data_IF_260296518560
#
_entry.id   IF_260296518560
#
_cell.length_a   1.000
_cell.length_b   1.000
_cell.length_c   1.000
_cell.angle_alpha   90.00
_cell.angle_beta   90.00
_cell.angle_gamma   90.00
#
_symmetry.space_group_name_H-M   'P 1'
#
loop_
_entity.id
_entity.type
_entity.pdbx_description
1 polymer ?
#
# COMPACT_ATOMS: atom_id res chain seq x y z
N UNK A 1 0.86 8.47 -19.84
CA UNK A 1 -0.32 8.20 -18.90
C UNK A 1 0.85 8.90 -18.00
N UNK A 2 1.99 8.17 -16.93
CA UNK A 2 2.53 8.20 -15.89
C UNK A 2 2.64 9.99 -15.21
N UNK A 3 3.30 10.61 -16.78
CA UNK A 3 3.80 12.11 -16.44
C UNK A 3 3.34 12.89 -16.33
N UNK A 4 1.73 12.33 -17.25
CA UNK A 4 0.65 13.38 -17.05
C UNK A 4 -0.22 13.40 -15.69
N UNK A 5 -0.26 11.91 -15.42
CA UNK A 5 -1.10 11.60 -13.93
C UNK A 5 0.02 12.17 -13.07
N UNK A 6 1.53 12.46 -12.62
CA UNK A 6 1.62 13.14 -11.74
C UNK A 6 1.60 14.94 -11.71
N UNK A 7 1.94 15.10 -13.17
CA UNK A 7 1.62 16.70 -13.34
C UNK A 7 -0.14 17.08 -12.50
N UNK A 8 -0.67 15.65 -12.98
CA UNK A 8 -2.46 16.57 -12.48
C UNK A 8 -2.09 16.30 -10.82
N UNK A 9 -1.46 15.17 -10.19
CA UNK A 9 -1.22 15.21 -8.82
C UNK A 9 -0.86 16.19 -8.68
N UNK A 10 0.37 17.10 -8.84
CA UNK A 10 1.12 18.26 -8.33
C UNK A 10 0.34 18.93 -8.94
N UNK A 11 -0.54 19.58 -9.76
CA UNK A 11 -1.41 21.01 -9.57
C UNK A 11 -2.31 20.71 -8.75
N UNK A 12 -3.29 19.49 -8.63
CA UNK A 12 -4.21 19.57 -7.72
C UNK A 12 -3.43 20.05 -6.02
N UNK A 13 -2.52 19.37 -5.59
CA UNK A 13 -1.68 19.72 -4.42
C UNK A 13 -1.39 21.14 -4.46
N UNK A 14 -0.74 21.78 -5.33
CA UNK A 14 -0.62 22.91 -5.36
C UNK A 14 -1.81 24.05 -5.09
N UNK A 15 -2.97 23.16 -5.72
CA UNK A 15 -4.64 23.99 -5.45
C UNK A 15 -4.90 23.97 -3.79
N UNK A 16 -4.58 23.03 -2.87
CA UNK A 16 -5.05 22.69 -1.76
C UNK A 16 -4.35 22.10 -0.63
N UNK A 17 -3.12 22.67 -1.32
CA UNK A 17 -1.68 22.49 -0.19
C UNK A 17 -2.29 22.05 1.13
N UNK A 18 -2.40 22.80 2.13
CA UNK A 18 -2.80 22.54 3.17
C UNK A 18 -3.88 21.19 3.67
N UNK A 19 -5.30 21.36 3.32
CA UNK A 19 -5.74 19.93 3.38
C UNK A 19 -5.16 18.50 2.92
N UNK A 20 -4.22 18.82 1.61
CA UNK A 20 -2.89 17.58 1.14
C UNK A 20 -1.95 17.42 2.41
N UNK A 21 -2.20 18.30 3.19
CA UNK A 21 -0.51 18.44 4.04
C UNK A 21 -0.90 18.05 5.50
N UNK A 22 -2.08 18.40 5.70
CA UNK A 22 -2.92 17.74 7.10
C UNK A 22 -3.44 16.39 6.94
N UNK A 23 -3.90 16.01 6.11
CA UNK A 23 -3.92 14.87 5.39
C UNK A 23 -2.71 13.18 5.62
N UNK A 24 -1.38 14.15 4.89
CA UNK A 24 -0.08 13.36 5.22
C UNK A 24 0.13 12.98 6.13
N UNK A 25 -0.11 14.29 7.45
CA UNK A 25 0.39 14.33 8.78
C UNK A 25 -0.71 13.40 9.27
N UNK A 26 -2.29 13.15 8.95
CA UNK A 26 -3.00 12.16 9.65
C UNK A 26 -2.38 10.97 9.47
N UNK A 27 -2.28 10.36 7.92
CA UNK A 27 -1.21 9.47 7.23
C UNK A 27 0.22 8.91 8.29
N UNK A 28 1.00 9.97 8.17
CA UNK A 28 2.40 10.00 9.43
C UNK A 28 1.76 9.04 10.92
N UNK A 29 0.98 10.37 11.54
CA UNK A 29 0.33 9.73 12.88
C UNK A 29 -0.14 8.22 12.55
N UNK A 30 -0.90 7.96 11.97
CA UNK A 30 -1.66 6.85 11.76
C UNK A 30 -0.34 5.46 11.56
N UNK A 31 0.36 5.96 10.77
CA UNK A 31 1.53 5.13 10.62
C UNK A 31 2.73 4.76 11.79
N UNK A 32 2.78 5.50 12.70
CA UNK A 32 2.99 5.78 13.76
C UNK A 32 2.93 4.97 14.91
N UNK A 33 1.40 4.71 14.71
CA UNK A 33 0.55 4.33 16.06
C UNK A 33 0.71 2.68 15.62
N UNK A 34 0.57 2.38 14.36
CA UNK A 34 1.38 1.14 13.70
C UNK A 34 2.16 0.44 14.20
N UNK A 35 3.50 1.23 14.96
CA UNK A 35 4.70 0.93 15.76
C UNK A 35 4.24 -0.12 17.18
N UNK A 36 2.77 0.91 17.83
CA UNK A 36 2.83 0.50 18.97
C UNK A 36 2.00 -0.49 18.98
N UNK A 37 1.54 -1.08 17.52
CA UNK A 37 0.74 -2.56 17.90
C UNK A 37 0.39 -2.60 16.20
N UNK A 38 0.69 -3.99 16.27
CA UNK A 38 0.71 -4.57 15.04
C UNK A 38 -0.58 -4.59 14.10
N UNK A 39 -1.51 -4.56 14.91
CA UNK A 39 -2.83 -4.72 14.85
C UNK A 39 -3.33 -3.30 14.09
N UNK A 40 -3.14 -2.55 15.03
CA UNK A 40 -3.22 -0.88 14.28
C UNK A 40 -2.88 -0.82 13.25
N UNK A 41 -1.42 -0.93 13.01
CA UNK A 41 -0.99 -1.00 11.27
C UNK A 41 -1.48 -1.67 10.35
N UNK A 42 -1.67 -2.52 10.17
CA UNK A 42 -2.69 -3.57 9.47
C UNK A 42 -4.22 -2.83 9.50
N UNK A 43 -5.16 -2.27 10.20
CA UNK A 43 -6.29 -1.65 10.51
C UNK A 43 -6.26 -0.41 9.70
N UNK A 44 -5.10 0.27 9.97
CA UNK A 44 -4.70 1.62 9.29
C UNK A 44 -4.44 1.40 7.59
N UNK A 45 -3.21 0.87 7.71
CA UNK A 45 -2.92 0.48 6.02
C UNK A 45 -3.95 -0.08 5.40
N UNK A 46 -5.22 -1.06 5.34
CA UNK A 46 -6.00 -1.53 4.59
C UNK A 46 -7.38 -1.07 4.62
N UNK A 47 -7.56 -0.03 5.94
CA UNK A 47 -8.70 0.39 5.82
C UNK A 47 -8.75 2.23 5.74
N UNK A 48 -8.50 2.41 6.70
CA UNK A 48 -8.17 3.95 6.97
C UNK A 48 -7.57 4.75 5.85
N UNK A 49 -6.46 4.14 5.45
CA UNK A 49 -5.42 4.97 4.49
C UNK A 49 -5.92 4.90 2.99
N UNK A 50 -6.81 3.84 2.66
CA UNK A 50 -7.49 3.61 1.38
C UNK A 50 -8.65 4.68 1.69
N UNK A 51 -9.27 4.91 2.44
CA UNK A 51 -10.33 5.69 2.46
C UNK A 51 -10.14 7.40 2.74
N UNK A 52 -8.68 7.44 3.34
CA UNK A 52 -7.91 8.76 3.30
C UNK A 52 -7.79 8.85 1.23
N UNK A 53 -7.32 7.95 0.67
CA UNK A 53 -7.25 8.33 -0.67
C UNK A 53 -8.46 8.51 -1.63
N UNK A 54 -9.36 7.93 -1.19
CA UNK A 54 -10.69 8.47 -2.04
C UNK A 54 -11.00 9.60 -1.41
N UNK A 55 -10.84 10.13 -0.33
CA UNK A 55 -11.13 11.47 -0.24
C UNK A 55 -10.33 12.55 -0.42
N UNK A 56 -9.34 12.14 -0.50
CA UNK A 56 -7.89 13.11 -1.73
C UNK A 56 -8.79 13.39 -2.50
N UNK A 57 -8.76 12.04 -3.59
CA UNK A 57 -9.18 12.08 -4.94
C UNK A 57 -10.84 12.81 -4.98
N UNK A 58 -11.33 12.79 -4.26
CA UNK A 58 -12.67 13.85 -4.15
C UNK A 58 -12.76 15.17 -4.03
N UNK A 59 -11.41 15.45 -3.42
CA UNK A 59 -11.03 16.95 -3.13
C UNK A 59 -10.42 17.67 -4.01
N UNK A 60 -9.77 16.64 -4.70
CA UNK A 60 -8.64 17.00 -6.21
C UNK A 60 -9.30 17.36 -7.32
N UNK A 61 -10.81 16.64 -7.72
CA UNK A 61 -11.81 17.24 -8.32
C UNK A 61 -12.86 18.11 -8.53
N UNK A 62 -12.74 18.17 -6.68
CA UNK A 62 -14.10 19.16 -6.17
C UNK A 62 -13.48 20.51 -7.37
N UNK A 63 -14.76 21.19 -7.09
CA UNK A 63 -14.60 22.87 -7.30
C UNK A 63 -14.08 23.87 -6.09
N UNK A 64 -13.53 24.78 -6.43
CA UNK A 64 -13.23 25.91 -5.31
C UNK A 64 -14.19 25.88 -4.67
N UNK A 65 -14.13 25.63 -3.11
CA UNK A 65 -14.88 25.65 -2.14
C UNK A 65 -15.36 24.41 -1.36
N UNK A 66 -15.01 23.24 -2.08
CA UNK A 66 -15.34 22.09 -1.38
C UNK A 66 -14.92 22.06 -0.17
N UNK A 67 -15.24 21.83 1.07
CA UNK A 67 -14.34 21.67 2.43
C UNK A 67 -13.97 20.11 2.39
N UNK A 68 -12.71 20.26 2.80
CA UNK A 68 -12.18 18.88 3.26
C UNK A 68 -13.19 17.81 4.36
N UNK A 69 -13.84 18.28 4.97
CA UNK A 69 -14.73 17.43 5.82
C UNK A 69 -15.93 17.10 4.59
N UNK A 70 -16.13 18.03 3.73
CA UNK A 70 -17.27 16.76 2.58
C UNK A 70 -16.64 16.34 2.25
N UNK A 71 -15.77 16.31 1.57
CA UNK A 71 -14.52 14.99 1.02
C UNK A 71 -14.76 13.87 1.63
N UNK A 72 -14.37 14.18 3.16
CA UNK A 72 -14.00 12.95 4.09
C UNK A 72 -15.27 12.47 4.38
N UNK A 73 -16.65 13.00 3.82
CA UNK A 73 -18.01 12.45 4.15
C UNK A 73 -18.03 11.61 3.25
N UNK A 74 -17.90 11.61 2.15
CA UNK A 74 -17.91 10.55 1.00
C UNK A 74 -17.20 9.52 1.46
N UNK A 75 -16.06 9.52 1.66
CA UNK A 75 -15.34 8.26 1.53
C UNK A 75 -15.41 7.38 3.35
N UNK A 76 -16.03 8.45 3.96
CA UNK A 76 -16.87 7.67 5.54
C UNK A 76 -18.33 6.86 5.29
N UNK A 77 -19.09 7.89 4.40
CA UNK A 77 -20.04 6.71 3.77
C UNK A 77 -20.28 5.77 3.33
N UNK A 78 -18.61 5.13 2.77
CA UNK A 78 -18.86 3.93 2.79
C UNK A 78 -17.96 2.97 3.69
N UNK A 79 -17.71 3.76 4.63
CA UNK A 79 -17.11 2.99 5.78
C UNK A 79 -16.92 1.28 6.23
N UNK A 80 -18.40 0.81 5.60
CA UNK A 80 -18.58 -0.46 6.14
C UNK A 80 -18.64 -1.07 4.58
N UNK A 81 -18.38 -1.02 3.69
CA UNK A 81 -17.47 -1.22 2.18
C UNK A 81 -16.29 -1.60 1.87
N UNK A 82 -15.46 -0.59 2.60
CA UNK A 82 -14.46 0.05 2.80
C UNK A 82 -13.46 -1.58 4.03
N UNK A 83 -14.12 -1.60 5.16
CA UNK A 83 -13.70 -2.31 6.33
C UNK A 83 -14.48 -3.97 5.88
N UNK A 84 -15.16 -4.47 5.10
CA UNK A 84 -15.23 -5.32 4.19
C UNK A 84 -14.21 -6.20 3.48
N UNK A 85 -13.69 -4.80 2.45
CA UNK A 85 -12.80 -4.84 1.50
C UNK A 85 -11.38 -4.81 2.19
N UNK A 86 -11.35 -4.01 3.43
CA UNK A 86 -9.74 -4.12 4.43
C UNK A 86 -9.99 -5.21 4.96
N UNK A 87 -10.92 -5.75 5.63
CA UNK A 87 -10.59 -7.12 6.25
C UNK A 87 -10.26 -8.36 5.32
N UNK A 88 -11.32 -8.52 3.85
CA UNK A 88 -10.95 -9.45 3.15
C UNK A 88 -9.38 -9.22 2.43
N UNK A 89 -8.87 -8.32 2.47
CA UNK A 89 -7.33 -7.72 1.96
C UNK A 89 -6.32 -8.24 3.17
N UNK A 90 -6.76 -8.19 4.25
CA UNK A 90 -6.21 -8.80 5.22
C UNK A 90 -5.86 -10.48 5.26
N UNK A 91 -7.02 -11.10 5.61
CA UNK A 91 -7.17 -12.29 4.78
C UNK A 91 -6.31 -13.08 3.80
N UNK A 92 -6.30 -12.28 2.86
CA UNK A 92 -5.30 -12.37 1.15
C UNK A 92 -3.99 -12.34 2.06
N UNK A 93 -3.52 -11.34 2.62
CA UNK A 93 -2.15 -10.90 3.00
C UNK A 93 -1.27 -11.89 4.35
N UNK A 94 -2.67 -12.67 5.58
CA UNK A 94 -2.15 -13.61 6.32
C UNK A 94 -2.28 -14.99 5.56
N UNK A 95 -2.72 -15.18 4.57
CA UNK A 95 -3.06 -16.42 3.94
C UNK A 95 -1.39 -16.96 3.41
N UNK A 96 -1.15 -15.52 2.54
CA UNK A 96 -0.01 -15.56 1.86
C UNK A 96 1.20 -15.37 2.72
N UNK A 97 1.28 -14.75 4.03
CA UNK A 97 1.80 -15.00 4.94
C UNK A 97 2.29 -16.05 5.54
N UNK A 98 1.39 -17.17 6.01
CA UNK A 98 1.16 -18.75 6.24
C UNK A 98 1.90 -19.57 4.79
N UNK A 99 1.87 -19.09 3.85
CA UNK A 99 2.12 -19.89 2.47
C UNK A 99 3.60 -19.38 2.79
N UNK A 100 3.90 -18.15 2.70
CA UNK A 100 5.50 -17.83 2.54
C UNK A 100 6.28 -18.36 3.72
N UNK A 101 5.85 -17.83 4.82
CA UNK A 101 6.15 -18.87 5.92
C UNK A 101 6.75 -20.14 6.05
N UNK A 102 5.72 -20.91 5.79
CA UNK A 102 6.15 -22.14 5.36
C UNK A 102 6.59 -22.75 4.31
N UNK A 103 6.72 -22.15 3.28
CA UNK A 103 7.56 -22.10 2.49
C UNK A 103 9.12 -22.08 2.43
N UNK A 104 9.63 -20.96 3.24
CA UNK A 104 10.49 -20.39 3.98
C UNK A 104 10.91 -21.55 4.89
N UNK A 105 10.55 -22.31 6.06
CA UNK A 105 10.13 -22.81 7.15
C UNK A 105 10.64 -24.65 6.13
N UNK A 106 10.06 -24.90 5.02
CA UNK A 106 10.70 -25.91 4.67
C UNK A 106 12.08 -25.89 3.38
N UNK A 107 12.50 -24.88 3.11
CA UNK A 107 13.32 -24.36 2.77
C UNK A 107 14.78 -24.20 3.87
N UNK A 108 14.47 -23.85 4.93
CA UNK A 108 15.71 -23.49 5.70
C UNK A 108 15.53 -23.73 7.43
N UNK A 109 14.36 -24.33 7.65
CA UNK A 109 13.74 -24.70 8.99
C UNK A 109 14.52 -25.53 10.01
N UNK A 110 15.42 -25.97 9.33
CA UNK A 110 16.51 -27.10 10.27
C UNK A 110 17.95 -26.16 10.59
N UNK A 111 17.98 -25.39 9.27
CA UNK A 111 19.23 -24.04 9.73
C UNK A 111 18.60 -22.98 10.74
N UNK A 112 17.84 -22.86 10.65
CA UNK A 112 16.95 -21.85 11.30
C UNK A 112 16.82 -22.08 12.34
N UNK A 113 16.18 -23.31 12.94
CA UNK A 113 15.94 -23.83 14.38
C UNK A 113 17.29 -23.88 14.92
N UNK A 114 18.56 -24.73 14.31
CA UNK A 114 19.66 -24.85 14.77
C UNK A 114 20.47 -23.42 15.45
N UNK A 115 20.23 -22.66 14.38
CA UNK A 115 20.88 -20.90 14.64
C UNK A 115 20.41 -20.55 15.96
N UNK A 116 18.77 -20.24 15.98
CA UNK A 116 18.55 -19.66 16.97
C UNK A 116 18.47 -20.53 18.22
N UNK A 117 18.73 -22.16 18.26
CA UNK A 117 18.50 -22.38 19.95
C UNK A 117 20.34 -22.50 20.25
N UNK A 118 20.99 -22.19 19.24
CA UNK A 118 22.46 -22.39 19.65
C UNK A 118 22.67 -20.56 20.13
N UNK A 119 22.08 -19.88 19.88
CA UNK A 119 21.97 -18.48 20.08
C UNK A 119 20.82 -17.82 20.75
N UNK A 120 20.07 -18.54 21.47
CA UNK A 120 18.54 -18.32 21.92
C UNK A 120 19.07 -17.14 23.52
N UNK A 121 20.30 -17.33 23.97
CA UNK A 121 20.15 -16.57 25.03
C UNK A 121 21.49 -15.23 24.35
N UNK A 122 21.79 -15.24 23.61
CA UNK A 122 22.69 -14.13 22.87
C UNK A 122 21.60 -13.32 21.29
N UNK A 123 21.06 -12.84 21.87
CA UNK A 123 20.73 -11.83 20.58
C UNK A 123 21.37 -11.12 19.71
N UNK A 124 22.70 -11.03 19.97
CA UNK A 124 23.78 -10.20 18.95
C UNK A 124 24.46 -11.06 18.10
N UNK A 125 24.87 -12.26 18.87
CA UNK A 125 25.25 -13.85 18.16
C UNK A 125 24.43 -13.68 17.17
N UNK A 126 22.91 -14.29 17.69
CA UNK A 126 21.87 -14.65 16.63
C UNK A 126 22.29 -13.79 15.15
N UNK A 127 22.21 -12.39 15.51
CA UNK A 127 21.81 -11.58 14.39
C UNK A 127 23.50 -12.15 13.07
N UNK A 128 24.54 -12.27 13.59
CA UNK A 128 25.79 -12.75 13.00
C UNK A 128 25.71 -13.48 12.59
N UNK A 129 24.67 -14.99 13.27
CA UNK A 129 25.25 -15.74 12.93
C UNK A 129 23.81 -16.55 11.74
N UNK A 130 23.22 -15.32 11.91
CA UNK A 130 21.76 -15.45 10.96
C UNK A 130 22.15 -15.37 9.45
N UNK A 131 22.96 -14.06 9.68
CA UNK A 131 23.88 -13.40 8.47
C UNK A 131 24.82 -14.54 7.93
N UNK A 132 25.60 -15.27 9.26
CA UNK A 132 26.80 -15.72 7.87
C UNK A 132 26.63 -17.63 7.85
N UNK A 133 26.13 -18.14 8.64
CA UNK A 133 25.22 -19.89 8.76
C UNK A 133 24.51 -19.72 7.90
N UNK A 134 23.39 -19.12 7.39
CA UNK A 134 22.15 -18.99 6.30
C UNK A 134 22.90 -19.19 5.09
N UNK A 135 23.01 -20.03 4.12
CA UNK A 135 23.20 -19.39 2.58
C UNK A 135 22.00 -18.84 1.92
N UNK A 136 22.13 -17.47 2.35
CA UNK A 136 21.24 -16.68 0.98
C UNK A 136 20.84 -16.51 -0.14
N UNK A 137 21.59 -17.20 -0.54
CA UNK A 137 22.08 -17.24 -2.34
C UNK A 137 20.51 -17.95 -2.82
N UNK A 138 20.34 -18.99 -2.03
CA UNK A 138 18.97 -19.30 -2.12
C UNK A 138 17.52 -18.71 -1.63
N UNK A 139 18.21 -18.08 -0.58
CA UNK A 139 16.99 -16.83 -0.28
C UNK A 139 16.57 -15.90 -1.05
N UNK A 140 17.93 -15.20 -1.78
CA UNK A 140 17.68 -14.01 -2.91
C UNK A 140 16.53 -14.52 -3.79
N UNK A 141 16.83 -15.79 -4.48
CA UNK A 141 15.31 -16.14 -5.06
C UNK A 141 13.82 -16.08 -4.52
N UNK A 142 13.65 -16.51 -3.22
CA UNK A 142 12.74 -16.86 -1.88
C UNK A 142 12.20 -14.90 -1.74
N UNK A 143 13.30 -14.02 -1.43
CA UNK A 143 13.14 -12.84 -1.30
C UNK A 143 12.72 -12.18 -2.56
N UNK A 144 13.22 -12.61 -4.19
CA UNK A 144 13.01 -11.72 -5.05
C UNK A 144 11.35 -12.40 -5.57
N UNK A 145 11.09 -13.38 -5.21
CA UNK A 145 9.63 -13.68 -5.28
C UNK A 145 8.71 -13.24 -4.61
N UNK A 146 9.13 -12.73 -3.05
CA UNK A 146 8.42 -11.93 -2.18
C UNK A 146 8.15 -10.85 -2.62
N UNK A 147 9.53 -10.42 -3.03
CA UNK A 147 9.04 -8.65 -3.46
C UNK A 147 8.48 -8.93 -4.82
N UNK A 148 8.49 -9.39 -5.66
CA UNK A 148 7.72 -9.20 -6.74
C UNK A 148 6.39 -9.94 -6.50
N UNK A 149 5.73 -10.36 -5.55
CA UNK A 149 4.39 -10.93 -5.23
C UNK A 149 4.26 -9.45 -4.38
N UNK A 150 4.50 -9.05 -3.51
CA UNK A 150 3.97 -7.82 -2.63
C UNK A 150 3.93 -6.78 -3.69
N UNK A 151 4.98 -6.33 -4.43
CA UNK A 151 4.87 -5.77 -6.09
C UNK A 151 3.62 -5.56 -6.20
N UNK A 152 3.10 -7.10 -6.96
CA UNK A 152 2.33 -7.89 -7.91
C UNK A 152 0.72 -7.65 -7.23
N UNK A 153 1.13 -7.76 -5.88
CA UNK A 153 -0.39 -7.92 -5.06
C UNK A 153 -0.62 -6.08 -4.66
N UNK A 154 0.06 -5.33 -4.45
CA UNK A 154 -0.01 -4.23 -4.49
C UNK A 154 -0.49 -3.43 -5.49
N UNK A 155 -0.12 -3.78 -6.66
CA UNK A 155 -0.61 -2.72 -8.04
C UNK A 155 -1.44 -3.67 -8.43
N UNK A 156 -2.44 -4.95 -7.88
CA UNK A 156 -3.46 -5.60 -8.42
C UNK A 156 -4.63 -5.22 -7.71
N UNK A 157 -4.48 -4.61 -6.20
CA UNK A 157 -5.29 -4.13 -5.49
C UNK A 157 -5.79 -2.94 -4.96
N UNK A 158 -4.46 -2.00 -5.28
CA UNK A 158 -4.72 -0.27 -4.94
C UNK A 158 -6.01 0.10 -5.59
N UNK A 159 -6.56 -0.20 -6.95
CA UNK A 159 -7.32 0.29 -7.54
C UNK A 159 -8.50 0.25 -6.84
N UNK A 160 -9.04 -0.89 -6.10
CA UNK A 160 -10.30 -1.55 -5.65
C UNK A 160 -10.78 -0.64 -4.48
N UNK A 161 -10.22 0.40 -3.87
CA UNK A 161 -10.86 1.47 -3.14
C UNK A 161 -11.29 2.15 -3.76
N UNK A 162 -11.02 2.71 -4.74
CA UNK A 162 -11.59 3.15 -5.85
C UNK A 162 -12.94 3.45 -6.33
N UNK A 163 -12.39 2.15 -7.12
CA UNK A 163 -13.93 1.28 -8.15
C UNK A 163 -15.05 1.21 -6.93
N UNK A 164 -14.71 0.50 -5.53
CA UNK A 164 -15.72 0.47 -5.04
C UNK A 164 -16.83 1.78 -4.54
N UNK A 165 -15.71 3.06 -4.37
CA UNK A 165 -16.62 4.19 -4.13
C UNK A 165 -16.84 4.96 -5.34
N UNK A 166 -16.09 5.40 -6.21
CA UNK A 166 -16.27 5.95 -7.47
C UNK A 166 -17.19 5.35 -8.45
N UNK A 167 -17.38 4.17 -8.60
CA UNK A 167 -18.05 2.89 -9.65
C UNK A 167 -19.30 2.61 -9.03
N UNK A 168 -19.50 2.72 -7.75
CA UNK A 168 -20.42 2.50 -7.06
C UNK A 168 -20.33 0.52 -7.30
N UNK A 169 -19.26 -0.07 -7.29
CA UNK A 169 -19.09 -1.49 -7.16
C UNK A 169 -19.44 -2.46 -5.38
N UNK A 170 -19.79 -3.50 -6.18
CA UNK A 170 -19.58 -4.40 -4.74
C UNK A 170 -18.17 -4.79 -4.27
N UNK A 171 -18.10 -5.28 -3.24
CA UNK A 171 -16.41 -5.30 -2.80
C UNK A 171 -15.82 -6.84 -3.43
N UNK A 172 -16.65 -7.50 -3.92
CA UNK A 172 -15.85 -8.93 -4.57
C UNK A 172 -15.50 -7.99 -6.14
N UNK A 173 -16.70 -7.25 -6.83
CA UNK A 173 -16.61 -6.67 -7.87
C UNK A 173 -15.43 -6.02 -8.14
N UNK A 174 -14.94 -4.74 -7.13
CA UNK A 174 -14.16 -4.01 -7.06
C UNK A 174 -12.61 -4.67 -6.87
N UNK A 175 -12.39 -5.92 -6.22
CA UNK A 175 -11.01 -6.66 -6.51
C UNK A 175 -10.85 -7.16 -7.46
N UNK A 176 -12.30 -7.87 -8.09
CA UNK A 176 -11.87 -8.46 -9.87
C UNK A 176 -11.54 -7.52 -10.53
N UNK A 177 -12.27 -6.72 -10.77
CA UNK A 177 -11.77 -5.28 -11.33
C UNK A 177 -10.64 -4.98 -11.23
N UNK A 178 -9.73 -4.56 -10.23
CA UNK A 178 -8.92 -3.96 -10.32
C UNK A 178 -7.39 -5.09 -10.42
N UNK A 179 -7.99 -6.37 -10.23
CA UNK A 179 -7.19 -7.81 -10.31
C UNK A 179 -6.96 -7.64 -12.48
N UNK A 180 -8.43 -7.18 -13.27
CA UNK A 180 -8.29 -7.66 -14.24
C UNK A 180 -7.13 -6.22 -15.23
N UNK A 181 -7.93 -5.31 -14.30
CA UNK A 181 -6.97 -4.18 -14.76
C UNK A 181 -5.06 -3.93 -14.89
N UNK A 182 -5.35 -4.06 -13.16
CA UNK A 182 -3.63 -4.49 -13.01
C UNK A 182 -2.57 -5.12 -13.78
N UNK A 183 -3.61 -6.43 -13.94
CA UNK A 183 -2.84 -7.84 -15.13
C UNK A 183 -3.13 -7.20 -16.30
N UNK A 184 -3.97 -6.36 -17.11
CA UNK A 184 -4.06 -6.35 -18.62
C UNK A 184 -3.40 -5.02 -18.46
N UNK A 185 -2.86 -4.01 -17.40
CA UNK A 185 -1.91 -2.81 -17.73
C UNK A 185 -0.72 -2.73 -17.12
N UNK A 186 -0.23 -4.28 -16.93
CA UNK A 186 0.87 -4.44 -15.46
C UNK A 186 2.35 -4.06 -16.19
N UNK A 187 2.05 -3.71 -17.68
CA UNK A 187 3.50 -3.12 -18.01
C UNK A 187 3.36 -1.63 -17.66
N UNK A 188 2.32 -0.97 -18.17
CA UNK A 188 2.01 0.39 -17.31
C UNK A 188 2.37 0.92 -16.51
N UNK A 189 1.72 0.13 -15.20
CA UNK A 189 1.55 0.50 -13.59
C UNK A 189 3.10 -0.07 -12.84
N UNK A 190 3.53 -1.09 -13.78
CA UNK A 190 4.67 -1.28 -12.87
C UNK A 190 5.69 -0.18 -12.56
N UNK A 191 6.50 0.52 -13.65
CA UNK A 191 7.10 1.61 -13.51
C UNK A 191 6.76 2.66 -12.52
N UNK A 192 5.61 2.81 -12.19
CA UNK A 192 4.69 3.30 -11.12
C UNK A 192 5.23 3.13 -9.78
N UNK A 193 4.31 1.81 -9.47
CA UNK A 193 4.55 0.72 -8.10
C UNK A 193 6.23 0.96 -7.93
N UNK A 194 7.14 0.91 -8.56
CA UNK A 194 8.59 0.72 -8.37
C UNK A 194 8.77 2.25 -7.79
N UNK A 195 8.60 2.90 -8.78
CA UNK A 195 9.00 4.70 -8.23
C UNK A 195 8.53 4.59 -7.02
N UNK A 196 7.33 4.88 -6.57
CA UNK A 196 6.53 5.28 -5.20
C UNK A 196 7.37 4.00 -4.30
N UNK A 197 7.61 2.68 -4.63
CA UNK A 197 8.79 1.89 -3.75
C UNK A 197 9.64 2.50 -3.27
N UNK A 198 10.60 3.20 -3.95
CA UNK A 198 11.85 3.99 -3.71
C UNK A 198 11.52 5.49 -3.02
N UNK A 199 10.64 5.72 -3.62
CA UNK A 199 9.77 6.95 -2.07
C UNK A 199 9.56 6.32 -1.70
N UNK A 200 8.88 5.79 -0.94
CA UNK A 200 8.72 5.43 0.09
C UNK A 200 9.66 4.79 1.37
N UNK A 201 10.57 3.92 0.19
CA UNK A 201 12.19 3.61 1.37
C UNK A 201 12.85 5.25 1.92
N UNK A 202 12.83 5.84 0.75
CA UNK A 202 13.66 6.91 1.34
C UNK A 202 12.88 7.61 2.03
N UNK A 203 11.28 7.94 1.81
CA UNK A 203 10.61 8.82 3.08
C UNK A 203 10.52 7.89 4.53
N UNK A 204 10.63 6.85 4.56
CA UNK A 204 10.81 5.78 5.90
C UNK A 204 12.24 6.80 6.32
N UNK A 205 13.63 6.87 5.51
CA UNK A 205 14.48 7.66 5.87
C UNK A 205 14.21 8.90 6.87
N UNK A 206 13.23 9.47 6.02
CA UNK A 206 13.10 11.07 6.52
C UNK A 206 12.04 10.77 6.43
N UNK A 207 11.57 10.84 7.94
CA UNK A 207 10.04 10.72 8.02
C UNK A 207 9.13 12.06 8.09
N UNK A 208 9.70 13.18 8.13
CA UNK A 208 8.75 14.36 7.73
C UNK A 208 8.70 14.63 6.26
N UNK A 209 9.39 13.64 5.31
CA UNK A 209 8.88 13.68 3.90
C UNK A 209 7.39 13.11 3.75
N UNK A 210 6.81 12.38 4.50
CA UNK A 210 6.42 11.22 4.69
C UNK A 210 4.74 12.29 4.19
N UNK A 211 4.40 13.14 5.09
CA UNK A 211 3.41 14.62 4.68
C UNK A 211 3.52 15.04 3.50
N UNK A 212 4.37 14.99 2.40
CA UNK A 212 4.27 14.92 1.33
C UNK A 212 4.02 13.90 0.40
N UNK A 213 4.63 13.16 0.28
CA UNK A 213 4.65 12.50 -0.46
C UNK A 213 3.16 11.42 -0.80
N UNK A 214 3.38 11.36 1.03
CA UNK A 214 2.29 10.36 0.67
C UNK A 214 0.67 11.04 0.37
N UNK A 215 0.30 12.01 0.43
CA UNK A 215 -0.84 12.82 -0.37
C UNK A 215 -0.70 12.93 -1.57
N UNK A 216 1.00 12.92 -2.35
CA UNK A 216 0.99 12.63 -3.38
C UNK A 216 0.80 11.84 -4.44
N UNK A 217 1.34 10.41 -3.41
CA UNK A 217 1.27 9.09 -3.89
C UNK A 217 -0.55 8.84 -3.81
N UNK A 218 -1.40 9.31 -3.50
CA UNK A 218 -2.97 8.78 -3.48
C UNK A 218 -3.76 9.90 -4.52
N UNK A 219 -3.12 11.04 -4.86
CA UNK A 219 -3.76 11.83 -5.69
C UNK A 219 -2.75 11.19 -7.19
N UNK A 220 -1.76 10.56 -7.25
CA UNK A 220 -1.25 9.77 -7.95
C UNK A 220 -2.25 8.66 -8.64
N UNK A 221 -1.95 7.85 -7.31
CA UNK A 221 -2.83 6.72 -7.71
C UNK A 221 -4.63 6.86 -8.18
N UNK A 222 -5.31 8.11 -8.07
CA UNK A 222 -6.59 8.53 -8.04
C UNK A 222 -6.59 9.11 -9.92
N UNK A 223 -5.78 9.92 -10.18
CA UNK A 223 -5.34 10.08 -11.81
C UNK A 223 -4.79 9.07 -12.63
N UNK A 224 -4.49 8.19 -11.86
CA UNK A 224 -4.32 6.62 -12.91
C UNK A 224 -5.21 5.91 -13.06
N UNK A 225 -6.13 5.78 -11.90
CA UNK A 225 -7.62 4.79 -11.97
C UNK A 225 -8.26 6.10 -12.95
N UNK A 226 -8.01 7.25 -12.65
CA UNK A 226 -9.40 7.61 -14.00
C UNK A 226 -8.91 7.88 -15.30
N UNK A 227 -7.68 7.35 -15.38
CA UNK A 227 -7.09 7.28 -16.88
C UNK A 227 -7.28 6.07 -17.01
N UNK A 228 -7.04 4.89 -16.74
CA UNK A 228 -7.08 3.94 -16.62
C UNK A 228 -8.85 3.32 -16.92
N UNK A 229 -9.45 3.91 -16.05
CA UNK A 229 -11.09 3.85 -15.95
C UNK A 229 -11.99 4.31 -17.67
N UNK A 230 -11.01 4.92 -18.06
CA UNK A 230 -11.82 5.71 -19.33
C UNK A 230 -11.23 4.36 -20.21
N UNK A 231 -10.99 3.51 -20.24
CA UNK A 231 -10.05 2.74 -21.21
C UNK A 231 -11.00 1.27 -21.03
N UNK A 232 -11.46 0.99 -20.12
CA UNK A 232 -12.02 -0.05 -19.63
C UNK A 232 -13.54 0.02 -19.78
N UNK A 233 -14.14 0.83 -20.25
CA UNK A 233 -15.86 1.27 -20.62
C UNK A 233 -15.88 0.78 -22.12
#
# INVERSE_FOLDING_TARGET
MMLHAFGLAAAAFRRHPYPFAATGAIALALNMLGLLAPVLAMVSSLVLLPMLYVGLGTLAEAEPGLRFTQALRLALSAWPRMLALGSMMVLLVLGLSVVLGSSLSALYGDQLQSVVERYAENPEGLVAALRDQIDWSRSAYGLAALALFTLASATLFWLAPMALVYRNMGVLQSLIWSVQIGTSQFGRLLPSVLLWSVLSLVSGALVGLNILIWPLTALFHFYCFRTLGKQGA
#
